data_IF_602395144572
#
_entry.id   IF_602395144572
#
_cell.length_a   1.000
_cell.length_b   1.000
_cell.length_c   1.000
_cell.angle_alpha   90.00
_cell.angle_beta   90.00
_cell.angle_gamma   90.00
#
_symmetry.space_group_name_H-M   'P 1'
#
loop_
_entity.id
_entity.type
_entity.pdbx_description
1 polymer ?
#
# COMPACT_ATOMS: atom_id res chain seq x y z
N UNK A 1 -3.17 7.34 7.22
CA UNK A 1 -2.10 6.34 6.53
C UNK A 1 -1.02 6.39 7.94
N UNK A 2 -0.39 5.34 8.67
CA UNK A 2 0.38 5.17 9.14
C UNK A 2 1.54 3.72 8.78
N UNK A 3 2.83 4.37 8.46
CA UNK A 3 3.73 3.25 8.01
C UNK A 3 4.19 2.48 9.29
N UNK A 4 4.34 1.66 9.05
CA UNK A 4 4.74 0.28 10.11
C UNK A 4 6.30 -0.28 9.57
N UNK A 5 7.50 -0.37 10.44
CA UNK A 5 8.55 -0.50 10.23
C UNK A 5 8.84 -2.20 10.64
N UNK A 6 8.18 -2.69 10.65
CA UNK A 6 8.02 -4.53 10.92
C UNK A 6 8.13 -5.18 9.81
N UNK A 7 9.14 -5.53 9.90
CA UNK A 7 9.36 -6.45 8.35
C UNK A 7 8.20 -7.38 7.85
N UNK A 8 7.82 -7.36 7.54
CA UNK A 8 6.63 -8.10 7.32
C UNK A 8 6.57 -8.77 5.65
N UNK A 9 5.98 -9.93 5.34
CA UNK A 9 4.82 -10.27 3.53
C UNK A 9 3.75 -9.59 3.86
N UNK A 10 3.19 -9.17 2.32
CA UNK A 10 1.91 -9.07 2.10
C UNK A 10 0.83 -9.37 3.05
N UNK A 11 1.38 -11.07 3.19
CA UNK A 11 -0.25 -10.84 4.18
C UNK A 11 0.07 -10.56 5.44
N UNK A 12 1.07 -11.22 5.85
CA UNK A 12 1.51 -10.73 7.35
C UNK A 12 1.33 -9.05 8.29
N UNK A 13 1.49 -8.25 7.04
CA UNK A 13 1.66 -7.27 6.85
C UNK A 13 -0.66 -6.12 6.95
N UNK A 14 -0.79 -6.95 5.76
CA UNK A 14 -2.84 -7.32 5.68
C UNK A 14 -3.53 -7.63 7.15
N UNK A 15 -2.84 -8.97 7.75
CA UNK A 15 -3.42 -9.23 9.09
C UNK A 15 -2.83 -8.35 10.04
N UNK A 16 -1.98 -7.69 9.91
CA UNK A 16 -1.39 -6.83 10.96
C UNK A 16 -2.41 -4.85 11.43
N UNK A 17 -2.48 -4.88 9.70
CA UNK A 17 -3.59 -3.81 9.53
C UNK A 17 -4.88 -4.02 10.47
N UNK A 18 -5.47 -5.11 10.05
CA UNK A 18 -6.59 -5.59 10.27
C UNK A 18 -6.33 -5.59 11.72
N UNK A 19 -5.36 -6.19 12.43
CA UNK A 19 -5.34 -6.06 13.67
C UNK A 19 -6.06 -4.89 14.41
N UNK A 20 -5.69 -3.56 14.32
CA UNK A 20 -5.92 -2.55 14.40
C UNK A 20 -7.10 -1.47 13.74
N UNK A 21 -8.10 -2.52 13.66
CA UNK A 21 -9.35 -1.97 12.70
C UNK A 21 -8.65 -0.77 11.97
N UNK A 22 -8.21 -1.29 11.04
CA UNK A 22 -7.78 -0.58 9.61
C UNK A 22 -7.61 -1.77 8.67
N UNK A 23 -6.73 -1.50 7.30
CA UNK A 23 -6.76 -2.46 6.26
C UNK A 23 -5.10 -1.57 5.52
N UNK A 24 -4.54 -2.38 5.08
CA UNK A 24 -3.75 -1.60 3.68
C UNK A 24 -3.64 -0.92 2.99
N UNK A 25 -3.25 0.21 2.94
CA UNK A 25 -3.51 1.44 2.48
C UNK A 25 -3.86 1.50 0.65
N UNK A 26 -5.20 2.60 0.61
CA UNK A 26 -5.63 2.34 -0.88
C UNK A 26 -4.96 3.85 -1.02
N UNK A 27 -4.83 3.68 -2.55
CA UNK A 27 -3.91 5.16 -3.20
C UNK A 27 -4.55 5.06 -4.62
N UNK A 28 -6.03 5.96 -4.23
CA UNK A 28 -7.27 6.49 -5.01
C UNK A 28 -7.05 7.94 -5.70
N UNK A 29 -5.91 8.26 -5.09
CA UNK A 29 -5.92 9.82 -5.24
C UNK A 29 -4.12 10.38 -5.29
N UNK A 30 -4.00 11.16 -5.99
CA UNK A 30 -2.37 12.02 -5.45
C UNK A 30 -2.59 12.74 -4.41
N UNK A 31 -3.74 12.84 -3.81
CA UNK A 31 -3.61 13.36 -2.30
C UNK A 31 -3.15 12.13 -1.00
N UNK A 32 -3.65 11.39 -1.22
CA UNK A 32 -3.37 9.79 -0.82
C UNK A 32 -2.29 9.49 -0.78
N UNK A 33 -1.72 9.60 -1.98
CA UNK A 33 -0.48 9.55 -2.46
C UNK A 33 0.65 10.33 -1.12
N UNK A 34 0.36 11.39 -1.56
CA UNK A 34 0.95 12.22 -0.51
C UNK A 34 0.90 11.86 1.00
N UNK A 35 -0.19 11.32 1.80
CA UNK A 35 -0.11 10.81 2.97
C UNK A 35 0.69 9.68 3.20
N UNK A 36 0.72 8.32 2.21
CA UNK A 36 1.36 7.60 2.03
C UNK A 36 3.33 8.00 2.40
N UNK A 37 3.41 9.02 1.68
CA UNK A 37 4.73 9.50 1.14
C UNK A 37 5.33 10.62 2.77
N UNK A 38 4.33 10.93 3.19
CA UNK A 38 4.47 11.33 4.66
C UNK A 38 4.72 10.50 5.89
N UNK A 39 3.91 9.40 6.09
CA UNK A 39 3.78 8.24 6.67
C UNK A 39 4.96 7.64 6.22
N UNK A 40 5.81 7.13 5.05
CA UNK A 40 7.12 6.83 5.09
C UNK A 40 7.92 7.81 5.63
N UNK A 41 8.03 8.83 5.58
CA UNK A 41 9.38 10.05 5.29
C UNK A 41 9.60 9.81 7.41
N UNK A 42 7.98 9.69 8.01
CA UNK A 42 7.96 9.67 9.67
C UNK A 42 8.83 8.42 10.17
N UNK A 43 8.96 7.31 9.30
CA UNK A 43 9.53 6.34 10.01
C UNK A 43 11.11 6.29 10.37
N UNK A 44 11.72 7.50 9.54
CA UNK A 44 13.40 7.14 9.16
C UNK A 44 14.20 6.60 8.08
N UNK A 45 13.40 5.67 7.46
CA UNK A 45 13.89 4.79 6.74
C UNK A 45 13.65 5.72 4.99
N UNK A 46 15.10 6.33 4.71
CA UNK A 46 14.49 7.43 3.15
C UNK A 46 14.52 6.33 2.00
N UNK A 47 14.91 4.95 2.24
CA UNK A 47 15.67 4.00 0.93
C UNK A 47 14.65 2.67 1.13
N UNK A 48 13.07 3.16 2.29
CA UNK A 48 12.37 1.88 2.61
C UNK A 48 11.29 1.35 1.37
N UNK A 49 10.82 0.25 1.66
CA UNK A 49 10.26 -0.35 0.44
C UNK A 49 8.68 -0.81 1.04
N UNK A 50 7.69 -0.59 1.53
CA UNK A 50 6.01 -0.68 2.05
C UNK A 50 5.10 -1.09 1.07
N UNK A 51 4.31 -2.41 1.92
CA UNK A 51 3.93 -3.05 0.94
C UNK A 51 2.14 -1.75 1.56
N UNK A 52 1.66 -1.69 0.46
CA UNK A 52 0.32 -1.30 0.14
C UNK A 52 -1.20 -2.16 -0.21
N UNK A 53 -2.21 -1.83 -0.62
CA UNK A 53 -3.47 -2.36 -0.51
C UNK A 53 -3.40 -3.25 -1.53
N UNK A 54 -2.49 -2.83 -2.70
CA UNK A 54 -2.93 -3.16 -4.26
C UNK A 54 -2.71 -5.14 -4.36
N UNK A 55 -3.24 -5.30 -4.93
CA UNK A 55 -2.95 -6.92 -5.58
C UNK A 55 -3.86 -7.35 -6.78
N UNK A 56 -3.30 -8.51 -7.46
CA UNK A 56 -4.11 -8.91 -8.24
C UNK A 56 -3.98 -10.34 -8.06
N UNK A 57 -3.90 -10.70 -7.07
CA UNK A 57 -4.14 -12.20 -6.50
C UNK A 57 -5.46 -12.97 -7.19
N UNK A 58 -5.55 -13.84 -7.57
CA UNK A 58 -6.51 -14.75 -8.22
C UNK A 58 -7.30 -13.98 -9.28
N UNK A 59 -6.32 -12.93 -9.75
CA UNK A 59 -7.31 -12.41 -10.92
C UNK A 59 -6.33 -11.54 -11.73
N UNK A 60 -5.17 -12.21 -12.51
CA UNK A 60 -4.01 -11.88 -12.77
C UNK A 60 -4.30 -10.72 -13.95
N UNK A 61 -3.31 -9.56 -13.63
CA UNK A 61 -3.41 -7.86 -14.80
C UNK A 61 -4.91 -7.72 -14.27
N UNK A 62 -5.54 -7.60 -13.24
CA UNK A 62 -6.64 -7.29 -12.66
C UNK A 62 -6.74 -6.55 -11.10
N UNK A 63 -5.98 -5.39 -11.17
CA UNK A 63 -5.01 -4.96 -9.50
C UNK A 63 -6.51 -4.44 -8.89
N UNK A 64 -6.36 -4.70 -7.94
CA UNK A 64 -7.89 -4.09 -6.88
C UNK A 64 -7.26 -3.61 -5.59
N UNK A 65 -7.58 -3.03 -4.78
CA UNK A 65 -7.10 -2.57 -3.30
C UNK A 65 -8.40 -3.05 -2.73
N UNK A 66 -7.34 -4.26 -1.95
CA UNK A 66 -8.18 -5.09 -0.89
C UNK A 66 -8.76 -4.75 0.38
N UNK A 67 -8.65 -3.55 0.64
CA UNK A 67 -8.77 -3.07 1.83
C UNK A 67 -10.30 -2.49 1.98
N UNK A 68 -10.91 -1.94 0.70
CA UNK A 68 -11.74 -1.44 -0.08
C UNK A 68 -13.19 -2.04 -1.20
N UNK A 69 -12.26 -3.59 -1.12
CA UNK A 69 -12.71 -4.46 -1.82
C UNK A 69 -13.01 -3.87 -3.77
N UNK A 70 -12.08 -3.01 -4.48
CA UNK A 70 -12.54 -2.39 -5.31
C UNK A 70 -11.44 -2.48 -6.07
N UNK A 71 -12.23 -2.62 -7.71
CA UNK A 71 -11.13 -3.02 -9.00
C UNK A 71 -10.75 -1.34 -9.02
N UNK A 72 -9.02 -1.56 -9.42
CA UNK A 72 -8.59 -0.50 -9.99
C UNK A 72 -9.02 -0.38 -11.43
N UNK A 73 -9.84 0.71 -12.15
CA UNK A 73 -10.37 0.79 -13.59
C UNK A 73 -9.44 1.24 -14.43
N UNK A 74 -9.48 1.37 -15.70
CA UNK A 74 -8.44 2.23 -16.15
C UNK A 74 -8.36 3.28 -16.10
N UNK A 75 -8.72 3.91 -15.81
CA UNK A 75 -8.76 5.82 -15.40
C UNK A 75 -8.99 6.33 -14.25
N UNK A 76 -8.18 5.33 -13.55
CA UNK A 76 -8.43 5.53 -12.23
C UNK A 76 -6.90 6.24 -11.39
N UNK A 77 -6.33 6.77 -10.51
CA UNK A 77 -5.23 7.25 -10.42
C UNK A 77 -4.65 5.86 -10.04
N UNK A 78 -2.91 6.36 -11.04
CA UNK A 78 -2.14 5.10 -11.02
C UNK A 78 -0.72 5.63 -10.69
N UNK A 79 0.51 5.36 -9.87
CA UNK A 79 1.51 5.85 -9.95
C UNK A 79 2.55 4.91 -10.18
N UNK A 80 2.74 3.82 -10.63
CA UNK A 80 3.24 2.90 -11.22
C UNK A 80 4.75 3.09 -11.57
N UNK A 81 5.71 2.66 -11.25
CA UNK A 81 7.13 3.42 -11.71
C UNK A 81 7.33 2.94 -13.28
N UNK A 82 7.76 3.43 -14.08
CA UNK A 82 7.92 3.58 -15.43
C UNK A 82 8.59 2.35 -15.77
N UNK A 83 7.46 1.39 -16.71
CA UNK A 83 7.93 -0.44 -16.87
C UNK A 83 7.11 -0.99 -16.08
N UNK A 84 6.57 -0.37 -14.76
CA UNK A 84 5.29 -1.63 -14.13
C UNK A 84 4.20 -1.70 -14.50
N UNK A 85 3.15 -2.22 -13.81
CA UNK A 85 3.42 -3.83 -13.43
C UNK A 85 4.18 -4.57 -14.29
N UNK A 86 4.95 -4.91 -14.30
CA UNK A 86 5.92 -6.69 -15.09
C UNK A 86 5.99 -7.64 -14.89
N UNK A 87 5.75 -8.23 -13.81
CA UNK A 87 5.17 -9.34 -13.29
C UNK A 87 6.12 -10.26 -13.56
N UNK A 88 7.61 -10.20 -13.33
CA UNK A 88 9.28 -10.00 -13.22
C UNK A 88 8.36 -11.64 -12.82
N UNK A 89 9.15 -12.76 -13.21
CA UNK A 89 9.27 -14.27 -12.84
C UNK A 89 7.50 -15.02 -13.08
N UNK A 90 6.67 -14.18 -13.46
CA UNK A 90 5.75 -14.23 -13.28
C UNK A 90 4.42 -14.77 -11.54
N UNK A 91 5.30 -14.17 -10.88
CA UNK A 91 4.77 -14.36 -9.58
C UNK A 91 4.97 -12.66 -8.75
N UNK A 92 5.01 -11.84 -9.35
CA UNK A 92 4.35 -10.55 -8.26
C UNK A 92 2.85 -9.99 -8.81
N UNK A 93 2.41 -10.21 -7.61
CA UNK A 93 0.75 -9.84 -7.31
C UNK A 93 0.40 -9.05 -6.03
N UNK A 94 1.64 -8.05 -5.75
CA UNK A 94 1.07 -7.17 -4.59
C UNK A 94 1.96 -5.97 -4.29
N UNK A 95 1.34 -5.21 -4.55
CA UNK A 95 1.76 -4.33 -4.69
C UNK A 95 2.61 -3.53 -3.27
N UNK A 96 3.53 -2.59 -3.95
CA UNK A 96 4.32 -1.90 -2.85
C UNK A 96 4.60 -0.37 -3.28
N UNK A 97 4.85 0.67 -2.52
CA UNK A 97 5.55 1.98 -2.52
C UNK A 97 6.74 2.00 -1.89
N UNK A 98 7.71 2.39 -2.35
CA UNK A 98 9.09 2.40 -2.46
C UNK A 98 10.49 3.70 -3.06
N UNK A 99 11.12 3.39 -2.10
CA UNK A 99 12.22 4.79 -2.59
C UNK A 99 13.56 3.67 -3.48
N UNK A 100 13.06 2.77 -3.85
CA UNK A 100 14.04 1.87 -4.55
C UNK A 100 15.41 2.19 -5.18
N UNK A 101 15.43 3.17 -5.60
CA UNK A 101 16.35 4.11 -6.30
C UNK A 101 16.42 5.27 -7.18
N UNK A 102 16.80 6.73 -6.79
CA UNK A 102 17.05 7.52 -8.15
C UNK A 102 15.69 8.38 -7.85
N UNK A 103 15.11 9.00 -9.10
CA UNK A 103 14.63 10.20 -8.92
C UNK A 103 13.23 9.62 -8.83
N UNK A 104 12.88 8.25 -8.83
CA UNK A 104 11.10 7.85 -8.62
C UNK A 104 10.95 7.31 -7.28
N UNK A 105 10.98 8.51 -6.24
CA UNK A 105 10.79 7.75 -5.04
C UNK A 105 9.26 7.85 -4.65
N UNK A 106 8.19 7.24 -4.15
CA UNK A 106 7.15 6.99 -3.63
C UNK A 106 6.32 6.56 -4.77
N UNK A 107 7.01 5.60 -6.11
CA UNK A 107 5.98 4.97 -7.30
C UNK A 107 5.72 3.45 -6.38
N UNK A 108 5.13 3.30 -7.47
CA UNK A 108 4.17 1.85 -7.32
C UNK A 108 5.30 0.92 -8.13
N UNK A 109 5.81 -0.82 -7.24
CA UNK A 109 6.13 -1.65 -8.02
C UNK A 109 4.93 -2.62 -7.77
N UNK A 110 5.28 -3.86 -8.83
CA UNK A 110 3.84 -4.79 -8.40
C UNK A 110 5.37 -5.93 -7.70
N UNK A 111 5.00 -7.01 -6.97
CA UNK A 111 6.28 -7.58 -5.66
C UNK A 111 5.90 -8.83 -5.30
N UNK A 112 6.33 -10.08 -5.10
CA UNK A 112 6.24 -11.30 -4.63
C UNK A 112 6.40 -10.67 -3.33
N UNK A 113 4.58 -11.36 -3.18
CA UNK A 113 3.64 -11.47 -2.09
C UNK A 113 4.42 -12.19 -0.54
N UNK A 114 5.43 -13.04 -0.90
CA UNK A 114 5.88 -13.92 0.23
C UNK A 114 7.13 -13.46 0.83
N UNK A 115 7.61 -12.32 -0.01
CA UNK A 115 8.83 -11.71 0.35
C UNK A 115 8.55 -10.71 1.68
N UNK A 116 9.42 -10.85 2.73
CA UNK A 116 9.48 -9.83 3.43
C UNK A 116 10.70 -8.77 3.54
N UNK A 117 9.75 -8.13 3.21
CA UNK A 117 10.02 -6.27 2.75
C UNK A 117 10.31 -5.63 4.26
N UNK A 118 10.77 -4.24 4.17
CA UNK A 118 10.72 -2.84 5.16
C UNK A 118 9.84 -2.95 6.42
N UNK A 119 8.66 -2.79 5.60
CA UNK A 119 7.45 -2.38 6.15
C UNK A 119 6.18 -2.65 5.51
N UNK A 120 4.91 -1.67 5.61
CA UNK A 120 3.93 -1.74 5.34
C UNK A 120 3.28 -0.10 5.78
N UNK A 121 2.17 0.09 4.94
CA UNK A 121 1.23 1.32 5.41
C UNK A 121 -0.13 0.78 5.51
N UNK A 122 -0.75 1.25 6.77
CA UNK A 122 -2.12 0.75 6.55
C UNK A 122 -2.85 2.06 6.72
N UNK A 123 -3.89 1.95 6.38
CA UNK A 123 -5.03 3.04 6.58
C UNK A 123 -5.92 3.01 7.62
N UNK A 124 -6.30 3.70 8.05
CA UNK A 124 -7.50 3.82 9.37
C UNK A 124 -8.61 4.77 8.51
N UNK A 125 -10.02 4.27 8.71
CA UNK A 125 -10.74 5.08 8.65
C UNK A 125 -10.98 6.08 9.72
N UNK A 126 -11.07 7.83 9.47
CA UNK A 126 -11.57 8.50 9.92
C UNK A 126 -12.66 8.33 10.93
N UNK A 127 -12.25 8.45 12.14
CA UNK A 127 -13.48 8.44 13.69
C UNK A 127 -14.24 9.79 12.99
N UNK A 128 -15.50 9.38 12.75
CA UNK A 128 -16.30 10.38 12.42
C UNK A 128 -16.55 11.11 13.67
N UNK A 129 -16.03 12.27 13.69
CA UNK A 129 -16.31 13.80 15.25
C UNK A 129 -17.94 13.54 15.22
N UNK A 130 -18.66 12.63 15.48
CA UNK A 130 -20.14 12.75 15.44
C UNK A 130 -19.93 12.67 17.18
N UNK A 131 -20.22 13.96 18.15
CA UNK A 131 -20.08 14.16 19.41
C UNK A 131 -20.94 13.12 19.97
N UNK A 132 -20.15 12.45 20.80
CA UNK A 132 -20.41 11.30 21.92
C UNK A 132 -21.65 12.13 22.76
N UNK A 133 -22.80 12.10 22.38
CA UNK A 133 -23.58 12.59 23.47
C UNK A 133 -23.48 11.30 24.96
N UNK A 134 -23.36 12.20 26.16
CA UNK A 134 -23.13 11.17 27.44
C UNK A 134 -24.68 10.99 27.52
N UNK A 135 -24.94 9.57 27.88
CA UNK A 135 -25.77 8.67 28.47
C UNK A 135 -25.62 9.46 30.23
#
# INVERSE_FOLDING_TARGET
MIAFTKRANFFEAWQDCHAYDGHLASIQSAFEQTLVEEAMAKTGNPKGVYFIGGTDIGRDGRWMWIGLNQLMKANDYKNFYPGEPNNLNGNQECLTVGNWHGENRGKWDDFECLTRIDGYVCEFESVPTTTRRPK
#
